data_IF_477503813156
#
_entry.id   IF_477503813156
#
_cell.length_a   1.000
_cell.length_b   1.000
_cell.length_c   1.000
_cell.angle_alpha   90.00
_cell.angle_beta   90.00
_cell.angle_gamma   90.00
#
_symmetry.space_group_name_H-M   'P 1'
#
loop_
_entity.id
_entity.type
_entity.pdbx_description
1 polymer ?
#
# COMPACT_ATOMS: atom_id res chain seq x y z
N UNK A 1 16.30 32.04 17.02
CA UNK A 1 15.97 30.19 17.49
C UNK A 1 16.46 29.55 15.90
N UNK A 2 17.51 28.86 15.89
CA UNK A 2 17.57 27.53 14.83
C UNK A 2 16.74 26.43 15.24
N UNK A 3 16.07 26.76 13.90
CA UNK A 3 14.74 25.76 13.96
C UNK A 3 15.02 24.16 13.24
N UNK A 4 15.70 24.07 12.62
CA UNK A 4 16.95 22.51 12.10
C UNK A 4 16.87 21.78 13.44
N UNK A 5 17.96 22.60 14.53
CA UNK A 5 18.35 22.10 15.58
C UNK A 5 17.73 22.09 16.85
N UNK A 6 16.58 22.36 16.84
CA UNK A 6 14.96 22.67 17.82
C UNK A 6 14.11 21.14 17.60
N UNK A 7 14.28 21.00 15.97
CA UNK A 7 13.62 20.34 15.52
C UNK A 7 14.26 18.68 15.49
N UNK A 8 15.74 18.53 15.45
CA UNK A 8 16.55 17.70 15.82
C UNK A 8 16.63 17.47 17.14
N UNK A 9 16.51 18.07 17.81
CA UNK A 9 16.50 17.71 19.51
C UNK A 9 14.75 17.44 19.91
N UNK A 10 13.77 18.00 19.32
CA UNK A 10 12.68 17.33 19.46
C UNK A 10 12.48 15.67 19.17
N UNK A 11 12.83 15.33 17.68
CA UNK A 11 12.76 14.09 17.01
C UNK A 11 13.69 13.54 18.01
N UNK A 12 14.79 13.88 18.54
CA UNK A 12 15.73 13.05 19.02
C UNK A 12 14.79 12.46 20.57
N UNK A 13 14.50 13.69 21.33
CA UNK A 13 13.13 13.60 22.74
C UNK A 13 12.52 12.45 22.48
N UNK A 14 12.25 12.28 21.67
CA UNK A 14 10.39 11.69 20.99
C UNK A 14 11.30 9.79 21.09
N UNK A 15 12.49 9.83 20.39
CA UNK A 15 13.24 8.87 20.12
C UNK A 15 13.74 7.71 21.28
N UNK A 16 14.60 8.61 22.09
CA UNK A 16 15.02 8.54 23.22
C UNK A 16 13.89 8.48 24.15
N UNK A 17 12.69 8.75 24.16
CA UNK A 17 12.03 9.11 25.29
C UNK A 17 11.94 9.70 26.53
N UNK A 18 13.58 10.39 26.87
CA UNK A 18 14.22 11.59 27.68
C UNK A 18 14.61 12.84 26.79
N UNK A 19 13.78 14.48 27.17
CA UNK A 19 15.34 14.84 27.15
C UNK A 19 17.02 15.06 27.70
N UNK A 20 16.74 14.36 29.28
CA UNK A 20 18.22 13.61 29.47
C UNK A 20 18.95 12.60 28.38
N UNK A 21 18.22 12.33 27.54
CA UNK A 21 18.54 11.26 27.17
C UNK A 21 19.21 12.39 25.89
N UNK A 22 18.49 13.03 24.85
CA UNK A 22 19.09 13.78 23.97
C UNK A 22 20.13 14.53 24.85
N UNK A 23 20.24 15.72 25.98
CA UNK A 23 21.27 16.18 26.60
C UNK A 23 22.58 15.45 26.68
N UNK A 24 22.77 14.19 26.60
CA UNK A 24 23.49 13.18 26.56
C UNK A 24 24.61 12.85 25.20
N UNK A 25 23.24 12.34 24.36
CA UNK A 25 23.66 12.09 23.04
C UNK A 25 24.18 13.05 22.24
N UNK A 26 23.74 14.74 22.41
CA UNK A 26 23.88 15.61 21.31
C UNK A 26 25.13 17.07 22.11
N UNK A 27 25.68 16.08 23.81
CA UNK A 27 26.31 17.02 24.34
C UNK A 27 25.84 18.57 24.68
N UNK A 28 24.64 18.71 24.85
CA UNK A 28 24.21 19.97 25.26
C UNK A 28 23.19 19.67 26.56
N UNK A 29 23.46 21.18 27.24
CA UNK A 29 22.63 20.77 28.82
C UNK A 29 21.76 20.80 28.53
N UNK A 30 21.27 20.01 29.78
CA UNK A 30 19.59 19.57 29.60
C UNK A 30 18.53 21.28 29.62
N UNK A 31 18.84 22.17 30.28
CA UNK A 31 18.30 23.47 30.46
C UNK A 31 17.86 24.05 28.94
N UNK A 32 18.70 23.50 28.24
CA UNK A 32 19.46 24.39 26.66
C UNK A 32 18.29 23.43 26.13
N UNK A 33 17.92 22.15 25.68
CA UNK A 33 17.14 21.32 25.01
C UNK A 33 15.93 21.58 25.72
N UNK A 34 15.51 22.16 26.63
CA UNK A 34 13.93 21.80 26.95
C UNK A 34 13.80 23.44 26.78
N UNK A 35 14.72 24.35 26.53
CA UNK A 35 14.72 26.12 26.40
C UNK A 35 14.22 25.58 24.76
N UNK A 36 14.91 24.97 23.83
CA UNK A 36 15.38 25.26 22.24
C UNK A 36 13.58 24.53 22.08
N UNK A 37 13.07 23.23 22.84
CA UNK A 37 11.65 22.80 22.55
C UNK A 37 10.83 24.07 23.04
N UNK A 38 11.13 24.39 24.28
CA UNK A 38 10.12 25.30 24.32
C UNK A 38 9.72 26.10 23.75
N UNK A 39 10.68 27.19 22.95
CA UNK A 39 11.08 27.97 22.35
C UNK A 39 10.08 27.91 20.73
N UNK A 40 10.61 26.69 20.28
CA UNK A 40 9.91 25.97 19.12
C UNK A 40 8.11 25.57 19.38
N UNK A 41 7.77 25.14 20.35
CA UNK A 41 6.46 25.15 20.54
C UNK A 41 5.72 26.76 20.76
N UNK A 42 6.41 27.54 21.38
CA UNK A 42 6.05 28.89 21.72
C UNK A 42 5.86 29.60 19.82
N UNK A 43 7.35 29.38 19.10
CA UNK A 43 7.17 29.36 17.52
C UNK A 43 6.01 29.25 16.93
N UNK A 44 5.87 27.96 17.16
CA UNK A 44 4.31 27.08 16.26
C UNK A 44 3.10 27.67 17.44
N UNK A 45 2.94 28.18 18.02
CA UNK A 45 1.87 28.86 18.64
C UNK A 45 1.03 27.34 19.51
N UNK A 46 1.86 26.19 19.32
CA UNK A 46 1.31 25.04 19.69
C UNK A 46 2.08 23.91 20.81
N UNK A 47 1.48 23.43 21.69
CA UNK A 47 2.44 22.22 22.54
C UNK A 47 2.40 21.03 21.36
N UNK A 48 3.72 20.62 21.77
CA UNK A 48 3.80 19.61 20.63
C UNK A 48 4.31 18.28 22.05
N UNK A 49 4.34 18.58 22.93
CA UNK A 49 5.16 17.45 24.29
C UNK A 49 4.06 18.31 25.23
N UNK A 50 3.34 16.87 25.91
CA UNK A 50 2.26 16.63 27.41
C UNK A 50 3.91 16.29 28.39
N UNK A 51 4.02 17.51 29.33
CA UNK A 51 5.20 16.79 30.06
C UNK A 51 4.48 16.04 31.53
N UNK A 52 4.41 15.01 31.39
CA UNK A 52 4.71 14.03 32.40
C UNK A 52 5.36 13.66 33.56
N UNK A 53 5.88 13.89 34.60
CA UNK A 53 6.69 13.52 35.43
C UNK A 53 7.53 12.16 34.99
N UNK A 54 6.97 10.91 34.53
CA UNK A 54 7.15 9.46 34.69
C UNK A 54 7.14 9.55 33.17
N UNK A 55 6.76 10.36 31.90
CA UNK A 55 7.06 10.14 30.40
C UNK A 55 6.82 11.16 29.58
N UNK A 56 7.36 11.10 28.65
CA UNK A 56 7.51 12.00 27.19
C UNK A 56 6.88 11.87 26.31
N UNK A 57 5.13 12.32 26.18
CA UNK A 57 4.01 12.03 25.21
C UNK A 57 4.09 13.11 24.23
N UNK A 58 3.68 12.68 23.19
CA UNK A 58 3.40 13.72 21.83
C UNK A 58 1.88 13.67 21.89
N UNK A 59 1.67 15.29 21.68
CA UNK A 59 0.37 16.00 21.68
C UNK A 59 -0.19 15.29 20.04
N UNK A 60 -1.10 15.27 19.65
CA UNK A 60 -1.63 14.96 18.14
C UNK A 60 -0.73 15.98 17.01
N UNK A 61 -1.15 17.11 17.33
CA UNK A 61 -0.15 18.32 17.25
C UNK A 61 1.51 17.69 16.93
N UNK A 62 2.11 17.15 17.61
CA UNK A 62 3.19 16.91 18.38
C UNK A 62 3.71 15.63 17.37
N UNK A 63 2.59 14.95 17.25
CA UNK A 63 3.00 13.25 16.49
C UNK A 63 3.14 13.75 14.79
N UNK A 64 2.18 15.29 14.32
CA UNK A 64 1.83 15.29 13.30
C UNK A 64 3.11 16.01 12.95
N UNK A 65 3.63 16.92 13.65
CA UNK A 65 5.04 17.51 13.20
C UNK A 65 6.36 16.60 13.46
N UNK A 66 6.58 16.14 14.26
CA UNK A 66 7.48 14.82 14.54
C UNK A 66 7.84 14.32 13.02
N UNK A 67 7.10 13.86 12.76
CA UNK A 67 6.82 13.16 11.08
C UNK A 67 7.36 13.89 10.29
N UNK A 68 6.71 14.85 10.11
CA UNK A 68 7.40 16.32 9.09
C UNK A 68 8.45 16.74 9.29
N UNK A 69 9.47 17.00 10.16
CA UNK A 69 10.44 17.18 11.23
C UNK A 69 11.39 16.48 10.34
N UNK A 70 10.68 14.84 10.84
CA UNK A 70 12.02 13.93 10.25
C UNK A 70 12.25 13.92 9.20
N UNK A 71 11.57 14.26 8.09
CA UNK A 71 11.33 14.27 6.27
C UNK A 71 12.49 15.27 6.61
N UNK A 72 12.10 16.28 7.02
CA UNK A 72 12.82 18.03 6.36
C UNK A 72 14.77 17.56 6.96
N UNK A 73 14.82 17.35 8.16
CA UNK A 73 15.97 17.10 8.69
C UNK A 73 16.87 15.97 7.52
N UNK A 74 16.37 14.97 7.61
CA UNK A 74 16.65 13.73 6.06
C UNK A 74 17.27 14.09 4.82
N UNK A 75 15.94 15.46 4.47
CA UNK A 75 16.21 16.22 3.45
C UNK A 75 17.63 17.06 3.57
N UNK A 76 18.01 17.93 4.34
CA UNK A 76 18.76 18.58 4.50
C UNK A 76 20.17 17.92 4.59
N UNK A 77 20.14 16.38 5.58
CA UNK A 77 21.41 15.72 5.49
C UNK A 77 21.61 15.39 4.48
N UNK A 78 20.74 15.14 3.46
CA UNK A 78 21.32 14.36 2.57
C UNK A 78 21.79 15.64 0.99
N UNK A 79 20.97 16.53 1.29
CA UNK A 79 21.02 17.72 0.26
C UNK A 79 22.74 18.38 0.83
N UNK A 80 23.23 17.97 2.14
CA UNK A 80 24.77 18.33 2.79
C UNK A 80 25.64 17.39 1.98
N UNK A 81 25.19 15.60 2.22
CA UNK A 81 26.26 14.64 1.49
C UNK A 81 26.40 14.83 0.16
N UNK A 82 25.32 15.59 -0.76
CA UNK A 82 25.00 15.85 -2.09
C UNK A 82 26.53 15.97 -2.67
N UNK A 83 26.17 17.87 -1.63
CA UNK A 83 26.81 19.00 -1.92
C UNK A 83 28.14 18.49 -1.63
N UNK A 84 28.75 17.75 -0.32
CA UNK A 84 30.13 17.52 -0.12
C UNK A 84 30.58 15.93 -1.24
N UNK A 85 29.65 15.98 -2.25
CA UNK A 85 30.34 14.69 -3.13
C UNK A 85 30.18 12.98 -2.85
N UNK A 86 29.78 12.91 -1.55
CA UNK A 86 29.74 12.07 -1.39
C UNK A 86 28.30 10.81 -1.70
N UNK A 87 28.96 10.25 -2.77
CA UNK A 87 28.37 9.21 -3.45
C UNK A 87 27.63 7.93 -1.80
N UNK A 88 26.47 8.40 -1.41
CA UNK A 88 26.30 7.47 -0.21
C UNK A 88 25.42 6.55 -0.46
N UNK A 89 25.41 5.68 0.13
CA UNK A 89 24.29 4.60 -0.32
C UNK A 89 23.17 4.84 0.54
N UNK A 90 21.85 4.61 0.25
CA UNK A 90 20.59 5.27 0.69
C UNK A 90 20.18 4.46 1.78
N UNK A 91 20.02 5.04 2.88
CA UNK A 91 19.70 4.87 4.48
C UNK A 91 18.62 5.77 5.03
N UNK A 92 18.07 4.84 6.30
CA UNK A 92 17.01 5.79 7.17
C UNK A 92 16.06 4.97 6.65
N UNK A 93 15.24 5.06 6.97
CA UNK A 93 13.52 4.46 7.22
C UNK A 93 12.42 5.01 6.03
N UNK A 94 12.26 3.81 5.11
CA UNK A 94 11.16 3.96 4.31
C UNK A 94 9.99 3.09 4.28
N UNK A 95 8.61 4.26 4.48
CA UNK A 95 7.58 3.75 4.63
C UNK A 95 6.70 3.31 3.18
N UNK A 96 6.33 2.12 2.96
CA UNK A 96 5.86 1.53 1.73
C UNK A 96 4.02 0.97 1.86
N UNK A 97 2.93 1.36 1.48
CA UNK A 97 2.37 0.88 1.18
C UNK A 97 1.46 -0.01 0.23
N UNK A 98 0.89 -1.05 0.42
CA UNK A 98 -0.02 -1.74 -0.49
C UNK A 98 -0.66 -2.74 -0.28
N UNK A 99 -1.94 -3.17 -1.63
CA UNK A 99 -2.82 -3.80 -1.35
C UNK A 99 -2.26 -5.26 -0.48
N UNK A 100 -3.29 -5.91 0.44
CA UNK A 100 -2.51 -7.05 1.16
C UNK A 100 -2.30 -8.21 0.35
N UNK A 101 -3.02 -8.31 -0.49
CA UNK A 101 -2.54 -10.08 -1.32
C UNK A 101 -1.15 -9.62 -2.58
N UNK A 102 -1.73 -8.00 -2.47
CA UNK A 102 -0.44 -7.99 -4.29
C UNK A 102 1.09 -7.42 -3.14
N UNK A 103 0.41 -7.22 -2.49
CA UNK A 103 2.10 -6.44 -0.88
C UNK A 103 2.66 -7.77 -1.36
N UNK A 104 1.95 -8.95 -0.32
CA UNK A 104 2.59 -10.47 0.25
C UNK A 104 3.11 -11.03 -0.56
N UNK A 105 2.22 -10.69 -1.95
CA UNK A 105 2.89 -11.97 -2.91
C UNK A 105 3.87 -10.98 -4.42
N UNK A 106 4.12 -9.88 -4.40
CA UNK A 106 4.86 -9.59 -5.04
C UNK A 106 5.69 -8.39 -4.23
N UNK A 107 5.14 -7.44 -3.70
CA UNK A 107 6.06 -6.57 -2.79
C UNK A 107 7.19 -6.81 -1.82
N UNK A 108 6.76 -7.96 -1.06
CA UNK A 108 7.20 -8.09 0.30
C UNK A 108 8.93 -9.13 -0.34
N UNK A 109 8.31 -9.83 -1.39
CA UNK A 109 9.99 -10.56 -2.06
C UNK A 109 10.94 -9.68 -2.72
N UNK A 110 10.12 -8.36 -3.43
CA UNK A 110 11.36 -7.17 -3.53
C UNK A 110 11.56 -6.26 -2.32
N UNK A 111 10.94 -6.61 -1.15
CA UNK A 111 11.39 -5.48 -0.13
C UNK A 111 12.69 -6.64 0.51
N UNK A 112 12.58 -7.45 0.81
CA UNK A 112 13.31 -8.29 1.09
C UNK A 112 14.35 -8.44 0.25
N UNK A 113 14.63 -8.61 -1.50
CA UNK A 113 15.92 -8.64 -1.66
C UNK A 113 16.21 -7.09 -1.65
N UNK A 114 16.13 -5.76 -1.71
CA UNK A 114 16.20 -4.26 -1.52
C UNK A 114 16.87 -4.38 0.08
N UNK A 115 15.74 -5.11 0.88
CA UNK A 115 16.75 -5.39 2.46
C UNK A 115 18.48 -5.67 2.54
N UNK A 116 18.31 -6.83 1.93
CA UNK A 116 19.18 -7.75 1.42
C UNK A 116 20.94 -6.74 1.29
N UNK A 117 20.42 -6.04 -0.09
CA UNK A 117 21.46 -5.25 -0.44
C UNK A 117 21.82 -3.91 -0.04
N UNK A 118 20.89 -2.94 0.63
CA UNK A 118 21.12 -1.96 1.51
C UNK A 118 20.74 -2.20 3.21
N UNK A 119 21.81 -2.76 3.75
CA UNK A 119 21.73 -2.81 5.18
C UNK A 119 21.40 -1.68 6.33
N UNK A 120 21.53 -0.39 5.41
CA UNK A 120 21.60 0.78 6.11
C UNK A 120 19.89 0.95 6.06
N UNK A 121 18.96 0.64 5.56
CA UNK A 121 17.90 0.47 5.19
C UNK A 121 16.61 -0.19 6.27
N UNK A 122 15.66 0.72 6.35
CA UNK A 122 14.61 -0.06 7.40
C UNK A 122 13.08 0.26 6.41
N UNK A 123 12.82 -1.04 6.38
CA UNK A 123 11.26 -0.36 5.44
C UNK A 123 10.15 -0.81 6.79
N UNK A 124 9.14 0.03 6.90
CA UNK A 124 8.15 -0.33 6.83
C UNK A 124 6.77 -0.05 5.89
N UNK A 125 6.53 -1.77 5.80
CA UNK A 125 5.52 -2.33 4.56
C UNK A 125 4.17 -2.48 5.49
N UNK A 126 3.05 -1.36 4.91
CA UNK A 126 1.73 -1.83 5.27
C UNK A 126 0.56 -1.91 4.29
N UNK A 127 0.44 -3.50 4.75
CA UNK A 127 -0.66 -4.30 4.11
C UNK A 127 -2.43 -3.47 3.99
N UNK A 128 -2.80 -2.75 3.08
CA UNK A 128 -4.56 -2.54 3.36
C UNK A 128 -4.97 -2.63 2.14
N UNK A 129 -5.63 -2.99 2.15
CA UNK A 129 -7.24 -2.94 0.91
C UNK A 129 -7.90 -1.57 0.98
N UNK A 130 -7.59 -0.76 1.78
CA UNK A 130 -7.63 0.88 2.14
C UNK A 130 -7.31 1.45 1.35
N UNK A 131 -7.57 2.50 0.90
CA UNK A 131 -7.13 3.92 0.49
C UNK A 131 -6.60 4.79 0.80
N UNK A 132 -5.08 4.86 1.51
CA UNK A 132 -3.84 5.75 2.31
C UNK A 132 -3.94 7.01 1.75
N UNK A 133 -4.00 8.21 2.62
CA UNK A 133 -3.71 9.24 1.58
C UNK A 133 -2.03 9.58 1.94
N UNK A 134 -1.35 9.31 0.87
CA UNK A 134 0.24 9.24 1.09
C UNK A 134 0.84 10.39 2.11
N UNK A 135 -0.02 11.92 1.75
CA UNK A 135 0.98 12.88 2.60
C UNK A 135 0.51 12.99 3.98
N UNK A 136 -1.19 12.64 4.13
CA UNK A 136 -1.43 12.62 5.27
C UNK A 136 -0.95 11.12 6.51
N UNK A 137 -1.14 10.26 6.32
CA UNK A 137 -0.84 9.00 6.74
C UNK A 137 0.96 9.06 6.91
N UNK A 138 1.75 10.07 6.27
CA UNK A 138 3.43 10.01 6.34
C UNK A 138 3.63 8.79 5.26
N UNK A 139 3.36 8.23 4.12
CA UNK A 139 4.05 7.70 3.36
C UNK A 139 4.83 7.44 2.52
N UNK A 140 6.08 7.03 2.11
CA UNK A 140 6.63 7.71 0.64
C UNK A 140 6.42 7.21 -0.14
N UNK A 141 5.56 5.99 -0.08
CA UNK A 141 5.70 5.00 -1.32
C UNK A 141 3.96 4.33 -0.92
N UNK A 142 3.03 4.49 -2.32
CA UNK A 142 2.39 3.13 -2.51
C UNK A 142 1.96 2.23 -3.78
N UNK A 143 1.56 1.05 -3.33
CA UNK A 143 1.06 0.38 -4.82
C UNK A 143 -0.58 0.76 -4.64
N UNK A 144 -0.63 1.21 -5.81
CA UNK A 144 -2.23 1.20 -6.32
C UNK A 144 -2.97 0.36 -7.28
N UNK A 145 -4.21 -0.31 -7.24
CA UNK A 145 -4.45 -0.86 -8.30
C UNK A 145 -5.81 0.24 -8.88
N UNK A 146 -5.70 0.50 -9.98
CA UNK A 146 -6.97 1.10 -10.75
C UNK A 146 -7.19 2.56 -10.85
N UNK A 147 -7.72 3.15 -11.60
CA UNK A 147 -7.66 4.67 -12.05
C UNK A 147 -7.00 5.55 -10.39
N UNK A 148 -6.08 6.22 -10.87
CA UNK A 148 -6.01 7.26 -10.09
C UNK A 148 -6.57 8.37 -10.19
N UNK A 149 -7.05 9.03 -8.81
CA UNK A 149 -7.41 10.50 -8.70
C UNK A 149 -6.37 11.36 -9.61
N UNK A 150 -6.97 12.69 -10.38
CA UNK A 150 -6.02 13.55 -10.69
C UNK A 150 -5.25 14.33 -9.11
N UNK A 151 -4.02 14.56 -9.05
CA UNK A 151 -3.57 14.79 -7.67
C UNK A 151 -2.21 14.91 -8.04
N UNK A 152 -1.56 15.63 -7.41
CA UNK A 152 0.04 15.89 -7.71
C UNK A 152 0.99 15.11 -7.05
N UNK A 153 0.59 13.67 -7.20
CA UNK A 153 1.15 12.33 -7.45
C UNK A 153 1.95 12.03 -8.55
N UNK A 154 3.25 11.88 -7.83
CA UNK A 154 4.00 11.08 -9.51
C UNK A 154 3.25 9.44 -9.18
N UNK A 155 3.11 9.01 -10.44
CA UNK A 155 3.07 7.28 -10.35
C UNK A 155 3.80 7.09 -11.59
N UNK A 156 4.40 6.02 -11.33
CA UNK A 156 5.26 5.02 -12.45
C UNK A 156 4.39 3.43 -12.75
N UNK A 157 3.84 3.57 -13.56
CA UNK A 157 3.06 2.38 -14.01
C UNK A 157 3.69 0.90 -14.19
N UNK A 158 3.21 -0.26 -12.97
CA UNK A 158 3.94 -1.72 -13.38
C UNK A 158 3.35 -2.35 -14.56
N UNK A 159 2.00 -2.21 -14.48
CA UNK A 159 1.44 -3.15 -15.26
C UNK A 159 0.14 -3.07 -15.43
N UNK A 160 -1.18 -4.19 -15.27
CA UNK A 160 -2.58 -4.38 -15.09
C UNK A 160 -2.52 -5.43 -14.55
N UNK A 161 -3.97 -5.19 -13.88
CA UNK A 161 -4.88 -6.79 -13.35
C UNK A 161 -5.62 -6.54 -13.92
N UNK A 162 -6.84 -7.66 -13.44
CA UNK A 162 -7.74 -8.63 -14.24
C UNK A 162 -9.20 -8.64 -13.27
N UNK A 163 -10.27 -8.45 -12.97
CA UNK A 163 -11.09 -8.75 -12.51
C UNK A 163 -11.23 -10.31 -12.88
N UNK A 164 -11.58 -11.10 -12.67
CA UNK A 164 -12.40 -12.67 -12.78
C UNK A 164 -13.40 -13.18 -11.98
N UNK A 165 -14.31 -13.56 -12.16
CA UNK A 165 -15.02 -14.28 -12.02
C UNK A 165 -15.37 -15.90 -11.77
N UNK A 166 -14.88 -16.50 -10.47
CA UNK A 166 -14.41 -17.93 -10.27
C UNK A 166 -15.78 -18.46 -8.97
N UNK A 167 -15.09 -19.84 -9.94
CA UNK A 167 -16.00 -20.65 -8.28
C UNK A 167 -15.18 -22.17 -8.60
N UNK A 168 -15.28 -23.34 -7.77
CA UNK A 168 -14.53 -24.61 -7.49
C UNK A 168 -15.71 -25.67 -8.36
N UNK A 169 -15.03 -26.92 -9.31
CA UNK A 169 -15.43 -27.28 -10.42
C UNK A 169 -16.78 -27.93 -9.50
N UNK A 170 -16.41 -28.40 -8.61
CA UNK A 170 -17.57 -28.91 -7.62
C UNK A 170 -18.70 -28.39 -7.22
N UNK A 171 -18.88 -26.91 -7.68
CA UNK A 171 -19.94 -26.20 -7.18
C UNK A 171 -20.36 -25.80 -8.22
N UNK A 172 -19.66 -25.79 -9.72
CA UNK A 172 -20.31 -25.78 -11.16
C UNK A 172 -20.97 -26.93 -11.52
N UNK A 173 -20.32 -27.88 -11.24
CA UNK A 173 -21.37 -29.17 -11.66
C UNK A 173 -22.94 -29.19 -11.12
N UNK A 174 -22.59 -29.10 -9.57
CA UNK A 174 -24.14 -28.73 -8.99
C UNK A 174 -24.89 -27.60 -9.01
N UNK A 175 -24.83 -26.37 -9.83
CA UNK A 175 -25.59 -25.47 -10.06
C UNK A 175 -25.49 -25.02 -10.87
N UNK A 176 -24.31 -26.12 -12.50
CA UNK A 176 -24.30 -25.19 -13.57
C UNK A 176 -23.62 -24.30 -13.80
N UNK A 177 -22.98 -24.21 -14.77
CA UNK A 177 -22.08 -22.82 -15.50
C UNK A 177 -22.76 -21.81 -15.88
N UNK A 178 -22.93 -20.67 -14.84
CA UNK A 178 -23.68 -19.31 -15.73
C UNK A 178 -22.93 -18.98 -17.00
N UNK A 179 -23.70 -18.70 -18.00
CA UNK A 179 -23.52 -18.40 -19.40
C UNK A 179 -23.33 -16.35 -19.61
N UNK A 180 -24.24 -16.05 -18.62
CA UNK A 180 -24.18 -14.16 -18.89
C UNK A 180 -24.03 -13.65 -17.02
N UNK A 181 -23.73 -12.49 -17.09
CA UNK A 181 -23.60 -11.84 -16.45
C UNK A 181 -25.07 -11.91 -15.17
N UNK A 182 -26.43 -11.64 -16.12
CA UNK A 182 -27.14 -12.22 -15.23
C UNK A 182 -27.86 -13.09 -14.62
N UNK A 183 -27.24 -14.72 -15.34
CA UNK A 183 -27.45 -15.32 -14.41
C UNK A 183 -27.18 -15.52 -13.20
N UNK A 184 -25.96 -15.07 -12.80
CA UNK A 184 -25.33 -14.46 -11.18
C UNK A 184 -26.42 -14.60 -9.90
N UNK A 185 -27.63 -13.44 -10.33
CA UNK A 185 -29.14 -13.28 -9.59
C UNK A 185 -29.42 -14.76 -9.01
N UNK A 186 -29.07 -16.31 -9.74
CA UNK A 186 -29.97 -16.89 -8.86
C UNK A 186 -28.62 -18.14 -8.64
N UNK A 187 -27.75 -17.35 -8.05
CA UNK A 187 -26.56 -18.43 -7.99
C UNK A 187 -25.84 -17.64 -6.64
N UNK A 188 -25.37 -18.46 -5.37
CA UNK A 188 -25.02 -17.73 -4.10
C UNK A 188 -23.96 -17.34 -4.79
N UNK A 189 -23.39 -16.15 -4.20
CA UNK A 189 -22.07 -15.25 -4.25
C UNK A 189 -21.55 -15.16 -2.98
N UNK A 190 -20.29 -14.99 -3.00
CA UNK A 190 -19.10 -14.39 -2.26
C UNK A 190 -18.90 -12.55 -2.70
N UNK A 191 -18.58 -11.85 -1.31
CA UNK A 191 -18.35 -10.57 -1.50
C UNK A 191 -17.35 -10.65 -0.31
N UNK A 192 -16.18 -9.70 -0.90
CA UNK A 192 -15.07 -9.19 -0.19
C UNK A 192 -15.20 -8.20 -0.01
N UNK A 193 -16.38 -7.33 -0.08
CA UNK A 193 -17.02 -5.52 -0.05
C UNK A 193 -17.65 -6.00 0.87
N UNK A 194 -17.16 -5.33 2.05
CA UNK A 194 -18.39 -5.41 3.07
C UNK A 194 -19.00 -3.91 3.28
N UNK A 195 -18.80 -3.30 2.43
CA UNK A 195 -19.17 -1.65 2.27
C UNK A 195 -19.94 -1.35 1.24
N UNK A 196 -19.96 -2.01 0.36
CA UNK A 196 -20.81 -2.26 -1.28
C UNK A 196 -22.08 -2.20 -0.67
N UNK A 197 -22.88 -1.46 -1.68
CA UNK A 197 -24.28 -0.67 -1.63
C UNK A 197 -25.39 -1.78 -1.21
N UNK A 198 -26.25 -1.33 -0.45
CA UNK A 198 -27.52 -1.53 -0.16
C UNK A 198 -28.14 -3.40 -1.36
N UNK A 199 -27.87 -2.54 -2.49
CA UNK A 199 -28.11 -4.15 -3.80
C UNK A 199 -26.79 -4.55 -4.29
N UNK A 200 -26.33 -5.69 -3.83
CA UNK A 200 -24.43 -5.98 -4.26
C UNK A 200 -24.45 -5.98 -5.84
N UNK A 201 -23.90 -5.44 -6.84
CA UNK A 201 -24.01 -5.95 -8.01
C UNK A 201 -22.48 -6.09 -8.66
N UNK A 202 -21.81 -6.73 -9.14
CA UNK A 202 -20.66 -6.75 -10.42
C UNK A 202 -20.40 -6.33 -11.73
N UNK A 203 -19.75 -5.26 -11.37
CA UNK A 203 -19.71 -4.67 -13.02
C UNK A 203 -19.11 -5.52 -14.11
N UNK A 204 -19.39 -5.76 -15.22
CA UNK A 204 -18.73 -6.37 -16.78
C UNK A 204 -18.49 -5.89 -17.83
N UNK A 205 -18.10 -6.29 -19.05
CA UNK A 205 -18.32 -5.45 -20.07
C UNK A 205 -18.68 -6.17 -20.86
N UNK A 206 -19.92 -5.76 -21.75
CA UNK A 206 -20.66 -6.64 -23.44
C UNK A 206 -19.26 -6.77 -24.05
N UNK A 207 -19.24 -8.27 -24.27
CA UNK A 207 -18.34 -9.18 -25.29
C UNK A 207 -18.04 -8.23 -26.65
N UNK A 208 -16.92 -8.02 -26.74
CA UNK A 208 -16.39 -7.06 -28.26
C UNK A 208 -16.94 -5.74 -28.25
N UNK A 209 -17.40 -5.41 -26.88
CA UNK A 209 -17.82 -3.83 -27.21
C UNK A 209 -17.02 -3.37 -25.86
N UNK A 210 -17.56 -1.97 -26.08
CA UNK A 210 -17.07 -0.89 -24.65
C UNK A 210 -18.05 -0.75 -23.50
N UNK A 211 -19.02 -1.41 -23.53
CA UNK A 211 -20.57 -1.22 -22.87
C UNK A 211 -20.63 -1.95 -21.71
N UNK A 212 -20.48 -0.71 -20.72
CA UNK A 212 -20.83 -1.87 -19.19
C UNK A 212 -21.80 -2.26 -19.14
N UNK A 213 -21.63 -3.48 -18.03
CA UNK A 213 -22.68 -4.03 -17.40
C UNK A 213 -22.81 -4.32 -16.02
N UNK A 214 -23.87 -3.83 -15.44
CA UNK A 214 -23.96 -3.87 -13.99
C UNK A 214 -24.72 -5.08 -13.73
N UNK A 215 -24.46 -6.26 -13.18
CA UNK A 215 -25.38 -7.80 -12.88
C UNK A 215 -25.49 -7.43 -10.97
N UNK A 216 -26.79 -7.65 -11.30
CA UNK A 216 -26.81 -8.05 -9.43
C UNK A 216 -26.85 -9.47 -8.82
N UNK A 217 -26.38 -9.09 -7.99
CA UNK A 217 -25.49 -11.03 -7.46
C UNK A 217 -26.51 -11.28 -6.10
N UNK A 218 -26.38 -12.36 -5.83
CA UNK A 218 -27.28 -12.68 -4.40
C UNK A 218 -25.97 -13.02 -3.63
N UNK A 219 -25.59 -12.02 -2.55
CA UNK A 219 -24.46 -11.96 -1.72
C UNK A 219 -25.22 -13.35 -0.49
N UNK A 220 -24.68 -14.69 -0.57
CA UNK A 220 -24.88 -15.58 0.51
C UNK A 220 -23.90 -15.42 1.81
N UNK A 221 -22.42 -14.85 1.00
CA UNK A 221 -21.55 -14.87 1.91
C UNK A 221 -20.33 -13.36 1.88
N UNK A 222 -20.09 -12.65 2.98
CA UNK A 222 -19.55 -11.57 3.15
C UNK A 222 -18.11 -11.71 3.91
N UNK A 223 -16.99 -11.52 3.53
CA UNK A 223 -16.01 -11.51 4.02
C UNK A 223 -15.17 -10.12 3.76
N UNK A 224 -14.26 -9.95 4.73
CA UNK A 224 -13.23 -8.98 4.44
C UNK A 224 -12.09 -9.25 3.88
N UNK A 225 -11.66 -10.22 3.69
CA UNK A 225 -10.66 -10.66 2.93
C UNK A 225 -10.46 -11.38 1.48
N UNK A 226 -9.60 -10.59 0.45
CA UNK A 226 -10.19 -11.79 -0.86
C UNK A 226 -9.15 -13.08 -0.54
N UNK A 227 -8.18 -13.89 0.34
CA UNK A 227 -8.11 -15.09 0.82
C UNK A 227 -9.43 -15.41 1.49
N UNK A 228 -9.92 -15.03 2.19
CA UNK A 228 -11.18 -15.99 2.47
C UNK A 228 -12.15 -15.77 1.25
N UNK A 229 -12.51 -15.41 0.75
CA UNK A 229 -13.32 -15.01 -0.11
C UNK A 229 -13.09 -16.16 -1.10
N UNK A 230 -11.60 -16.43 -1.56
CA UNK A 230 -11.12 -17.80 -2.53
C UNK A 230 -11.12 -19.10 -1.36
N UNK A 231 -10.94 -18.78 -0.72
CA UNK A 231 -10.93 -20.26 0.72
C UNK A 231 -12.55 -20.19 -0.09
N UNK A 232 -13.75 -19.91 0.72
CA UNK A 232 -14.86 -19.97 0.50
C UNK A 232 -15.32 -20.42 -0.74
N UNK A 233 -14.64 -19.93 -2.20
CA UNK A 233 -15.01 -20.39 -3.29
C UNK A 233 -14.75 -21.14 -3.48
N UNK A 234 -13.53 -22.58 -3.34
CA UNK A 234 -12.82 -23.71 -2.92
C UNK A 234 -13.58 -24.27 -2.43
N UNK A 235 -14.10 -24.00 -1.16
CA UNK A 235 -15.37 -24.77 -0.22
C UNK A 235 -16.69 -25.21 -0.99
N UNK A 236 -16.57 -24.32 -2.17
CA UNK A 236 -18.07 -24.51 -2.66
C UNK A 236 -19.28 -23.44 -2.64
N UNK A 237 -18.63 -22.51 -1.87
CA UNK A 237 -19.90 -21.51 -0.86
C UNK A 237 -20.53 -21.01 -2.41
N UNK A 238 -20.05 -20.23 -3.28
CA UNK A 238 -20.85 -19.88 -4.15
C UNK A 238 -19.56 -19.26 -5.54
N UNK A 239 -20.34 -18.30 -5.76
CA UNK A 239 -19.16 -17.72 -6.90
C UNK A 239 -18.64 -16.54 -6.15
N UNK A 240 -17.45 -16.00 -6.40
CA UNK A 240 -16.76 -15.09 -5.74
C UNK A 240 -16.00 -14.27 -7.13
N UNK A 241 -15.94 -13.07 -7.41
CA UNK A 241 -15.18 -11.85 -7.93
C UNK A 241 -14.35 -11.54 -7.39
N UNK A 242 -13.32 -11.19 -8.09
CA UNK A 242 -11.87 -11.69 -6.95
C UNK A 242 -10.88 -10.71 -8.23
N UNK A 243 -9.22 -10.28 -7.98
CA UNK A 243 -8.17 -10.38 -8.58
C UNK A 243 -7.88 -11.42 -9.16
N UNK A 244 -7.17 -11.30 -10.90
CA UNK A 244 -6.76 -12.40 -10.87
C UNK A 244 -5.59 -12.99 -10.19
N UNK A 245 -4.40 -12.02 -10.00
CA UNK A 245 -3.68 -12.57 -9.10
C UNK A 245 -3.91 -13.56 -7.83
N UNK A 246 -4.96 -12.93 -7.20
CA UNK A 246 -5.55 -13.66 -5.77
C UNK A 246 -6.21 -15.22 -6.11
N UNK A 247 -6.66 -15.74 -7.46
CA UNK A 247 -7.04 -17.24 -7.62
C UNK A 247 -5.54 -17.79 -8.72
N UNK A 248 -4.78 -16.84 -8.80
CA UNK A 248 -4.14 -17.86 -9.89
C UNK A 248 -3.39 -19.20 -9.18
N UNK A 249 -3.32 -18.89 -8.01
CA UNK A 249 -2.71 -20.54 -7.72
C UNK A 249 -3.94 -21.45 -7.32
N UNK A 250 -5.08 -21.36 -7.19
CA UNK A 250 -6.21 -22.05 -6.58
C UNK A 250 -6.68 -22.49 -8.43
N UNK A 251 -7.04 -21.38 -9.23
CA UNK A 251 -7.09 -21.91 -10.78
C UNK A 251 -5.78 -23.01 -11.11
N UNK A 252 -4.29 -22.51 -11.16
CA UNK A 252 -3.43 -23.57 -11.51
C UNK A 252 -3.67 -24.72 -11.47
N UNK A 253 -3.70 -25.39 -9.82
CA UNK A 253 -3.87 -26.35 -9.14
C UNK A 253 -5.45 -26.84 -9.62
N UNK A 254 -6.38 -26.16 -10.36
CA UNK A 254 -7.71 -26.54 -10.59
C UNK A 254 -8.76 -26.64 -9.47
N UNK A 255 -8.75 -25.84 -8.40
CA UNK A 255 -9.46 -25.61 -7.34
C UNK A 255 -10.04 -24.77 -7.50
N UNK A 256 -10.29 -23.74 -8.53
CA UNK A 256 -11.28 -22.83 -9.07
C UNK A 256 -11.19 -22.80 -10.47
N UNK A 257 -12.32 -22.49 -10.92
CA UNK A 257 -12.66 -22.18 -12.28
C UNK A 257 -12.91 -20.59 -12.70
N UNK A 258 -12.10 -20.20 -13.56
CA UNK A 258 -12.64 -18.84 -14.06
C UNK A 258 -13.42 -18.99 -14.95
N UNK A 259 -15.17 -18.06 -14.83
CA UNK A 259 -16.03 -18.47 -15.74
C UNK A 259 -16.67 -16.60 -16.06
N UNK A 260 -17.35 -16.62 -16.98
CA UNK A 260 -17.91 -15.39 -18.05
C UNK A 260 -16.40 -14.95 -18.44
N UNK A 261 -15.57 -15.11 -18.96
CA UNK A 261 -14.41 -14.82 -19.26
C UNK A 261 -14.55 -13.70 -20.64
N UNK A 262 -15.49 -13.87 -21.26
CA UNK A 262 -15.64 -12.67 -21.95
C UNK A 262 -16.66 -11.68 -21.75
N UNK A 263 -17.21 -11.69 -20.81
CA UNK A 263 -17.45 -10.31 -20.13
C UNK A 263 -16.53 -9.43 -18.99
N UNK A 264 -15.30 -10.01 -18.78
CA UNK A 264 -14.15 -8.94 -18.25
C UNK A 264 -14.43 -7.92 -18.18
N UNK A 265 -14.15 -7.45 -17.36
CA UNK A 265 -14.17 -5.76 -17.64
C UNK A 265 -12.97 -5.19 -17.78
N UNK A 266 -12.23 -3.96 -19.09
CA UNK A 266 -11.32 -3.71 -18.75
C UNK A 266 -10.32 -3.95 -17.83
N UNK A 267 -9.12 -4.39 -18.38
CA UNK A 267 -7.65 -4.56 -16.91
C UNK A 267 -7.21 -3.09 -16.18
N UNK A 268 -7.13 -3.32 -14.61
CA UNK A 268 -7.01 -2.54 -14.03
C UNK A 268 -5.63 -2.04 -14.02
N UNK A 269 -4.81 -0.77 -14.11
CA UNK A 269 -3.96 -0.56 -13.92
C UNK A 269 -3.06 -0.76 -12.78
N UNK A 270 -1.79 -1.49 -12.61
CA UNK A 270 -1.01 -1.11 -11.35
C UNK A 270 -0.20 -0.19 -11.19
N UNK A 271 -0.14 0.53 -10.48
CA UNK A 271 0.78 1.75 -10.17
C UNK A 271 1.58 2.12 -8.94
N UNK A 272 3.35 2.57 -8.78
CA UNK A 272 4.11 2.81 -7.77
C UNK A 272 3.74 4.18 -7.95
N UNK A 273 3.10 4.81 -6.40
CA UNK A 273 3.05 6.37 -6.16
C UNK A 273 3.96 6.56 -5.25
N UNK A 274 4.35 8.15 -5.03
CA UNK A 274 4.92 8.53 -4.92
C UNK A 274 5.04 10.28 -4.11
N UNK A 275 4.63 10.46 -3.07
CA UNK A 275 4.52 11.99 -2.60
C UNK A 275 5.66 13.57 -3.11
N UNK A 276 6.22 12.98 -3.95
CA UNK A 276 7.44 13.81 -4.44
C UNK A 276 7.28 14.90 -5.30
N UNK A 277 7.24 16.09 -5.06
CA UNK A 277 7.60 16.96 -6.54
C UNK A 277 8.98 17.34 -6.16
N UNK A 278 9.71 17.52 -7.39
CA UNK A 278 11.04 17.94 -7.54
C UNK A 278 12.24 16.51 -7.11
N UNK A 279 13.14 16.88 -6.67
CA UNK A 279 14.18 15.91 -6.08
C UNK A 279 13.93 15.12 -5.18
N UNK A 280 14.03 13.99 -5.11
CA UNK A 280 13.07 12.71 -4.97
C UNK A 280 14.50 12.11 -3.34
N UNK A 281 14.38 11.64 -2.30
CA UNK A 281 15.30 11.45 -1.28
C UNK A 281 16.04 10.34 -1.79
N UNK A 282 17.23 9.93 -1.65
CA UNK A 282 17.80 8.88 -2.13
C UNK A 282 17.48 7.75 -2.37
N UNK A 283 16.66 7.10 -0.95
CA UNK A 283 16.31 5.59 -0.51
C UNK A 283 15.03 5.71 -1.23
N UNK A 284 13.64 6.78 -1.61
CA UNK A 284 12.75 6.68 -2.46
C UNK A 284 13.88 6.15 -3.70
N UNK A 285 14.18 7.31 -4.53
CA UNK A 285 14.55 6.98 -5.72
C UNK A 285 15.06 5.42 -5.78
N UNK A 286 15.93 4.85 -4.97
CA UNK A 286 17.25 3.81 -4.82
C UNK A 286 15.74 2.87 -4.80
N UNK A 287 14.80 2.74 -4.20
CA UNK A 287 13.44 1.46 -4.20
C UNK A 287 12.68 1.85 -5.21
N UNK A 288 12.36 2.63 -5.86
CA UNK A 288 11.74 3.31 -7.27
C UNK A 288 12.47 2.34 -8.26
N UNK A 289 13.84 2.82 -8.56
CA UNK A 289 14.74 2.03 -9.43
C UNK A 289 14.85 0.39 -9.31
N UNK A 290 14.68 0.06 -7.66
CA UNK A 290 14.96 -1.29 -7.68
C UNK A 290 13.50 -2.16 -8.08
N UNK A 291 13.04 -1.64 -7.52
CA UNK A 291 11.57 -2.34 -7.09
C UNK A 291 10.79 -2.19 -8.63
N UNK A 292 10.39 -0.92 -9.09
CA UNK A 292 9.65 -0.72 -10.76
C UNK A 292 10.32 -1.96 -12.22
N UNK A 293 11.24 -2.49 -11.67
CA UNK A 293 11.40 -3.02 -13.04
C UNK A 293 11.28 -4.71 -12.53
N UNK A 294 11.71 -4.94 -11.53
CA UNK A 294 11.40 -6.17 -10.75
C UNK A 294 9.84 -6.71 -10.54
N UNK A 295 8.83 -5.60 -10.32
CA UNK A 295 7.76 -5.50 -10.06
C UNK A 295 6.87 -5.89 -11.92
N UNK A 296 7.30 -4.96 -12.78
CA UNK A 296 6.76 -5.33 -14.15
C UNK A 296 7.16 -6.52 -14.60
N UNK A 297 8.06 -6.97 -14.44
CA UNK A 297 8.94 -8.71 -14.34
C UNK A 297 8.04 -9.45 -14.24
N UNK A 298 7.31 -9.55 -12.56
CA UNK A 298 6.41 -10.31 -11.84
C UNK A 298 5.39 -10.23 -12.63
N UNK A 299 4.48 -8.98 -12.93
CA UNK A 299 3.41 -8.68 -13.50
C UNK A 299 3.19 -9.13 -14.72
N UNK A 300 4.50 -9.51 -15.43
CA UNK A 300 4.14 -9.99 -16.74
C UNK A 300 4.16 -11.45 -16.94
N UNK A 301 5.25 -12.14 -15.98
CA UNK A 301 5.05 -13.52 -15.61
C UNK A 301 3.73 -14.24 -15.66
N UNK A 302 2.87 -13.01 -14.69
CA UNK A 302 1.70 -13.76 -14.87
C UNK A 302 0.63 -13.69 -15.63
N UNK A 303 0.70 -12.72 -16.37
CA UNK A 303 -0.01 -12.25 -17.72
C UNK A 303 0.40 -13.81 -18.47
N UNK A 304 1.72 -14.56 -18.44
CA UNK A 304 1.98 -15.43 -19.67
C UNK A 304 1.53 -16.89 -19.15
N UNK A 305 1.18 -16.65 -17.53
CA UNK A 305 0.47 -18.30 -17.17
C UNK A 305 -0.74 -18.50 -17.91
N UNK A 306 -0.91 -20.05 -18.11
CA UNK A 306 -1.62 -20.19 -19.19
C UNK A 306 -3.20 -20.88 -18.49
N UNK A 307 -3.45 -20.46 -17.35
CA UNK A 307 -4.96 -20.59 -16.81
C UNK A 307 -5.62 -19.77 -17.51
N UNK A 308 -5.55 -19.17 -18.73
CA UNK A 308 -5.88 -18.19 -19.90
C UNK A 308 -6.53 -19.05 -20.68
N UNK A 309 -6.39 -20.33 -21.23
CA UNK A 309 -6.64 -20.77 -22.51
C UNK A 309 -7.35 -22.13 -21.84
N UNK A 310 -8.30 -22.20 -21.19
CA UNK A 310 -9.47 -23.05 -21.40
C UNK A 310 -10.35 -22.62 -22.45
N UNK A 311 -10.24 -23.23 -23.24
CA UNK A 311 -11.07 -23.29 -24.41
C UNK A 311 -12.44 -23.87 -24.16
#
# INVERSE_FOLDING_TARGET
MDRLEAMAMLVEAVDSGSLSAVSRKMNVPLPTVSRKIADLESHLGTRLLIRSTRKLVLTDAGAAYVSVAKRILEQVAEAERTAAGEYSAPRGDLSVTAPIVFGRLHVLPVVTDFLARYPEINIRLMLSDRNVHLIEEHVDMAIRLGTLPDSSITATRLGEVRHVVCASPSFLAAHGVPETPNSLVMLPCISHDFLAAPRPAWPFRKPGTKVEIVAPVRVRLAVTTAEAAVDAAIAGVGVARLISYQVAEAVARGALQIILAQYEPEPMPVSMLHAGQGILPLKVRSFLDFAAPRLRAAMAAERLNPGREAR
#
